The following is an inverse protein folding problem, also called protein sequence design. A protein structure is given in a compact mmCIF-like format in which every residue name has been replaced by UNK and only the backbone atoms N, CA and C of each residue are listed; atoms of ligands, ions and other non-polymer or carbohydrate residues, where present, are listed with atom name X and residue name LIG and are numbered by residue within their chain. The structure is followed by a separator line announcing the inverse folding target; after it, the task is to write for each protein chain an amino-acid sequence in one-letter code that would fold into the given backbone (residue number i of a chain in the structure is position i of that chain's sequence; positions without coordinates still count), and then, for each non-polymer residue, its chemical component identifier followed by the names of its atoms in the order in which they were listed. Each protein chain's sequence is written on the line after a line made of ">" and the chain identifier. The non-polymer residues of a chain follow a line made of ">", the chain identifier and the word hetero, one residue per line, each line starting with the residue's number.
data_IF_449688383231
#
_entry.id   IF_449688383231
#
_cell.length_a   1.000
_cell.length_b   1.000
_cell.length_c   1.000
_cell.angle_alpha   90.00
_cell.angle_beta   90.00
_cell.angle_gamma   90.00
#
_symmetry.space_group_name_H-M   'P 1'
#
loop_
_entity.id
_entity.type
_entity.pdbx_description
1 polymer ?
#
# COMPACT_ATOMS: atom_id res chain seq x y z
N UNK A 1 -7.73 4.60 -8.98
CA UNK A 1 -6.64 4.49 -9.80
C UNK A 1 -6.46 5.66 -10.62
N UNK A 2 -7.55 6.10 -11.64
CA UNK A 2 -7.50 7.15 -12.83
C UNK A 2 -6.62 8.50 -12.26
N UNK A 3 -7.04 9.19 -11.37
CA UNK A 3 -6.86 10.17 -10.47
C UNK A 3 -5.27 10.02 -9.91
N UNK A 4 -5.04 9.32 -9.32
CA UNK A 4 -3.67 8.98 -9.08
C UNK A 4 -2.55 8.82 -10.53
N UNK A 5 -2.75 8.14 -11.77
CA UNK A 5 -2.36 7.92 -12.45
C UNK A 5 -2.25 9.26 -13.60
N UNK A 6 -3.37 10.20 -13.62
CA UNK A 6 -3.35 11.45 -14.05
C UNK A 6 -2.19 12.42 -13.02
N UNK A 7 -2.10 12.58 -12.29
CA UNK A 7 -1.36 12.86 -11.21
C UNK A 7 -0.07 12.63 -11.47
N UNK A 8 0.18 11.26 -11.37
CA UNK A 8 1.79 11.07 -11.42
C UNK A 8 2.41 11.37 -12.90
N UNK A 9 1.21 11.58 -14.36
CA UNK A 9 2.23 12.37 -15.33
C UNK A 9 2.48 13.60 -15.27
N UNK A 10 1.70 14.36 -14.98
CA UNK A 10 1.44 15.75 -14.65
C UNK A 10 2.63 16.43 -13.80
N UNK A 11 3.08 15.10 -12.78
CA UNK A 11 4.04 15.15 -11.80
C UNK A 11 5.51 16.22 -12.14
N UNK A 12 6.45 16.81 -11.84
CA UNK A 12 7.42 16.93 -12.50
C UNK A 12 8.71 16.51 -11.38
N UNK A 13 8.62 15.71 -10.35
CA UNK A 13 9.44 15.09 -9.17
C UNK A 13 9.95 13.86 -9.79
N UNK A 14 11.37 13.93 -9.50
CA UNK A 14 12.33 12.86 -9.45
C UNK A 14 11.26 11.63 -8.75
N UNK A 15 10.87 12.01 -7.75
CA UNK A 15 10.10 10.61 -6.30
C UNK A 15 8.80 11.16 -6.41
N UNK A 16 7.69 10.27 -6.41
CA UNK A 16 6.31 10.66 -5.88
C UNK A 16 6.41 10.01 -4.64
N UNK A 17 5.19 11.06 -3.83
CA UNK A 17 4.75 10.19 -2.59
C UNK A 17 3.38 10.36 -2.57
N UNK A 18 3.06 9.74 -1.82
CA UNK A 18 1.23 10.00 -1.71
C UNK A 18 0.92 10.08 -0.36
N UNK A 19 -0.02 11.16 -0.52
CA UNK A 19 -0.73 11.45 0.88
C UNK A 19 -2.15 11.24 0.91
N UNK A 20 -3.15 10.44 1.58
CA UNK A 20 -4.38 10.28 1.86
C UNK A 20 -4.71 11.39 2.53
N UNK A 21 -6.07 11.79 2.25
CA UNK A 21 -6.51 13.59 2.44
C UNK A 21 -7.10 13.55 4.03
N UNK A 22 -6.78 12.48 4.45
CA UNK A 22 -7.26 11.42 5.91
C UNK A 22 -6.32 11.59 7.27
N UNK A 23 -5.18 11.06 6.16
CA UNK A 23 -3.38 11.03 6.57
C UNK A 23 -2.48 11.80 7.31
N UNK A 24 -1.64 11.69 8.00
CA UNK A 24 -0.68 12.66 8.36
C UNK A 24 0.60 12.26 8.08
N UNK A 25 1.78 13.08 7.73
CA UNK A 25 2.80 12.66 7.54
C UNK A 25 3.50 13.34 8.54
N UNK A 26 4.83 12.51 8.89
CA UNK A 26 5.76 13.30 10.01
C UNK A 26 6.38 14.61 8.97
N UNK A 27 7.20 15.77 10.06
CA UNK A 27 7.66 16.74 9.00
C UNK A 27 9.06 16.38 8.34
N UNK A 28 9.70 15.12 8.66
CA UNK A 28 10.92 14.69 8.11
C UNK A 28 10.88 13.51 7.10
N UNK A 29 9.58 13.34 7.04
CA UNK A 29 9.48 11.65 6.10
C UNK A 29 9.95 12.14 4.62
N UNK A 30 9.74 13.41 4.10
CA UNK A 30 10.52 13.21 2.73
C UNK A 30 11.82 13.26 2.89
N UNK A 31 12.55 14.78 4.02
CA UNK A 31 13.53 14.24 3.52
C UNK A 31 14.49 13.10 3.98
N UNK A 32 13.86 12.03 5.39
CA UNK A 32 14.28 10.89 5.62
C UNK A 32 14.49 9.93 4.66
N UNK A 33 13.50 9.75 3.71
CA UNK A 33 13.05 8.77 2.80
C UNK A 33 13.60 8.90 1.99
N UNK A 34 13.65 9.49 1.09
CA UNK A 34 14.64 9.62 -0.08
C UNK A 34 15.96 10.24 0.18
N UNK A 35 16.49 10.80 1.23
CA UNK A 35 17.94 10.26 1.67
C UNK A 35 18.38 9.24 1.66
N UNK A 36 17.76 8.07 2.52
CA UNK A 36 18.03 6.48 2.43
C UNK A 36 17.80 6.12 1.13
N UNK A 37 16.67 6.25 0.72
CA UNK A 37 16.71 5.96 -0.98
C UNK A 37 17.94 6.07 -1.76
N UNK A 38 18.46 7.20 -2.33
CA UNK A 38 19.70 8.04 -2.60
C UNK A 38 20.54 7.17 -2.48
N UNK A 39 20.88 7.26 -0.87
CA UNK A 39 22.46 6.64 -0.67
C UNK A 39 22.28 4.91 -0.80
N UNK A 40 21.27 4.48 -0.74
CA UNK A 40 21.11 2.89 -1.44
C UNK A 40 20.51 2.61 -2.38
N UNK A 41 20.75 3.42 -3.19
CA UNK A 41 20.23 3.23 -4.81
C UNK A 41 18.79 2.51 -4.66
N UNK A 42 17.73 2.87 -4.36
CA UNK A 42 16.47 2.03 -4.02
C UNK A 42 15.71 2.81 -4.90
N UNK A 43 14.41 1.71 -5.87
CA UNK A 43 13.79 2.87 -6.40
C UNK A 43 12.49 2.84 -5.94
N UNK A 44 11.92 2.39 -4.69
CA UNK A 44 10.92 2.21 -3.81
C UNK A 44 10.82 1.89 -2.70
N UNK A 45 10.34 2.44 -1.70
CA UNK A 45 10.24 2.40 0.14
C UNK A 45 9.14 2.65 0.82
N UNK A 46 8.75 2.12 1.58
CA UNK A 46 7.71 1.85 2.63
C UNK A 46 8.05 2.56 4.38
N UNK A 47 7.26 3.04 4.97
CA UNK A 47 7.92 3.44 6.05
C UNK A 47 6.81 2.80 6.99
N UNK A 48 7.35 2.38 8.27
CA UNK A 48 6.23 2.24 9.59
C UNK A 48 5.27 3.07 9.54
N UNK A 49 4.31 3.42 10.49
CA UNK A 49 3.02 4.37 10.50
C UNK A 49 2.67 4.08 12.00
N UNK A 50 1.73 5.05 12.23
CA UNK A 50 0.79 4.84 13.22
C UNK A 50 -0.15 4.95 12.91
N UNK A 51 -0.97 4.42 13.87
CA UNK A 51 -2.65 4.41 13.97
C UNK A 51 -2.94 5.05 14.50
N UNK A 52 -4.07 6.38 13.76
CA UNK A 52 -4.78 6.97 15.05
C UNK A 52 -6.27 6.85 14.52
N UNK A 53 -6.56 7.34 15.65
CA UNK A 53 -8.39 7.36 15.69
C UNK A 53 -8.70 8.37 16.99
N UNK A 54 -9.25 9.79 16.65
CA UNK A 54 -9.60 10.66 17.02
C UNK A 54 -8.42 11.77 18.03
N UNK A 55 -7.55 11.57 17.28
CA UNK A 55 -6.05 12.39 17.42
C UNK A 55 -5.30 11.51 18.28
N UNK A 56 -5.86 10.47 18.71
CA UNK A 56 -5.01 9.34 20.13
C UNK A 56 -4.25 8.48 19.32
N UNK A 57 -2.85 7.92 19.35
CA UNK A 57 -2.39 6.70 18.27
C UNK A 57 -2.92 5.58 19.28
N UNK A 58 -3.39 4.55 18.35
CA UNK A 58 -4.14 3.67 19.29
C UNK A 58 -3.38 2.64 18.50
N UNK A 59 -2.33 2.33 18.17
CA UNK A 59 -1.84 1.11 17.28
C UNK A 59 -0.14 1.80 16.06
N UNK A 60 0.48 0.71 15.82
CA UNK A 60 1.08 0.93 14.90
C UNK A 60 1.68 -0.47 14.04
N UNK A 61 2.14 0.27 12.77
CA UNK A 61 2.74 -1.27 11.88
C UNK A 61 3.88 -0.64 11.52
N UNK A 62 4.56 -1.92 11.74
CA UNK A 62 6.11 -1.44 11.94
C UNK A 62 6.25 -2.03 10.00
N UNK A 63 7.08 -1.58 9.20
CA UNK A 63 7.39 -1.92 7.63
C UNK A 63 8.21 -3.30 7.87
N UNK A 64 8.26 -4.19 7.21
CA UNK A 64 8.83 -5.06 7.04
C UNK A 64 8.98 -5.48 5.01
N UNK A 65 10.47 -6.17 5.26
CA UNK A 65 10.83 -6.67 3.85
C UNK A 65 9.61 -7.91 3.03
N UNK A 66 8.61 -7.25 2.46
CA UNK A 66 7.79 -8.05 1.72
C UNK A 66 8.52 -8.63 0.37
N UNK A 67 7.97 -10.03 0.12
CA UNK A 67 7.96 -10.72 -1.38
C UNK A 67 7.08 -10.76 -1.98
N UNK A 68 6.47 -11.38 -3.11
CA UNK A 68 5.60 -11.57 -3.80
C UNK A 68 4.57 -12.62 -3.18
N UNK A 69 5.14 -13.58 -2.51
CA UNK A 69 4.15 -15.05 -2.18
C UNK A 69 3.76 -14.15 -0.68
N UNK A 70 4.88 -13.35 0.34
CA UNK A 70 3.95 -12.99 1.64
C UNK A 70 2.54 -12.14 1.33
N UNK A 71 2.94 -10.94 0.35
CA UNK A 71 2.41 -9.95 0.07
C UNK A 71 0.70 -10.50 -0.44
N UNK A 72 0.86 -11.42 -1.37
CA UNK A 72 -0.41 -12.53 -1.71
C UNK A 72 -1.18 -12.29 -0.83
N UNK A 73 -0.85 -12.65 0.57
CA UNK A 73 -2.19 -12.90 1.63
C UNK A 73 -2.25 -11.71 2.72
N UNK A 74 -1.37 -10.82 2.71
CA UNK A 74 -1.05 -9.98 3.72
C UNK A 74 -0.41 -8.77 3.23
N UNK A 75 -0.80 -7.56 3.40
CA UNK A 75 -0.82 -6.60 2.76
C UNK A 75 -0.68 -5.42 3.89
N UNK A 76 0.40 -5.08 4.47
CA UNK A 76 0.60 -3.82 5.21
C UNK A 76 1.32 -2.67 5.00
N UNK A 77 0.95 -2.58 3.65
CA UNK A 77 1.82 -1.41 3.05
C UNK A 77 0.73 -0.16 2.46
N UNK A 78 0.73 0.21 3.21
CA UNK A 78 0.04 2.21 3.44
C UNK A 78 0.34 3.27 2.59
N UNK A 79 -0.65 3.46 1.40
CA UNK A 79 -0.08 4.11 0.44
C UNK A 79 0.97 5.17 0.84
N UNK A 80 -0.27 6.30 1.48
CA UNK A 80 0.70 7.52 2.28
C UNK A 80 2.03 6.99 3.18
N UNK A 81 2.26 5.39 3.16
CA UNK A 81 3.89 5.42 3.79
C UNK A 81 4.87 5.14 2.64
N UNK A 82 4.48 5.26 1.53
CA UNK A 82 5.13 4.76 0.17
C UNK A 82 6.10 6.06 -0.53
N UNK A 83 7.27 5.93 -0.98
CA UNK A 83 7.98 7.02 -1.94
C UNK A 83 8.61 5.95 -2.92
N UNK A 84 8.11 6.19 -4.70
CA UNK A 84 8.50 5.90 -5.71
C UNK A 84 9.43 6.35 -6.28
N UNK A 85 10.46 6.00 -7.03
CA UNK A 85 11.00 6.54 -8.65
C UNK A 85 9.50 6.92 -9.63
N UNK A 86 10.18 7.83 -9.57
CA UNK A 86 8.95 8.73 -11.01
C UNK A 86 8.44 7.45 -12.12
N UNK A 87 9.52 7.02 -13.01
CA UNK A 87 9.84 6.44 -13.67
C UNK A 87 9.48 5.16 -13.44
N UNK A 88 9.27 4.34 -12.14
CA UNK A 88 8.94 2.84 -12.12
C UNK A 88 7.40 3.35 -12.26
N UNK A 89 6.80 4.32 -11.80
CA UNK A 89 5.55 4.62 -11.64
C UNK A 89 5.01 4.75 -13.13
N UNK A 90 5.34 5.30 -14.07
CA UNK A 90 5.45 5.41 -15.97
C UNK A 90 5.09 4.12 -16.24
N UNK A 91 6.04 2.83 -15.63
CA UNK A 91 5.93 1.73 -16.21
C UNK A 91 4.87 0.63 -15.36
N UNK A 92 4.31 0.99 -14.33
CA UNK A 92 3.24 0.24 -13.66
C UNK A 92 2.04 1.28 -12.87
N UNK A 93 1.90 1.30 -13.72
CA UNK A 93 0.18 1.86 -13.33
C UNK A 93 -0.86 1.59 -12.80
N UNK A 94 -1.32 2.53 -11.40
CA UNK A 94 -2.52 1.75 -10.81
C UNK A 94 -3.93 1.42 -12.00
N UNK A 95 -4.85 0.22 -11.08
CA UNK A 95 -5.51 -0.11 -12.20
C UNK A 95 -6.85 0.48 -12.12
N UNK A 96 -7.54 0.73 -12.87
CA UNK A 96 -8.87 1.23 -12.37
C UNK A 96 -9.73 0.01 -11.46
N UNK A 97 -9.85 0.05 -10.54
CA UNK A 97 -10.53 -0.68 -9.36
C UNK A 97 -11.05 0.06 -8.29
N UNK A 98 -12.01 0.30 -7.99
CA UNK A 98 -12.64 1.01 -6.98
C UNK A 98 -11.57 0.74 -5.31
N UNK A 99 -11.35 -0.42 -4.96
CA UNK A 99 -10.76 -0.30 -3.88
C UNK A 99 -9.39 -1.13 -3.75
N UNK A 100 -8.56 -0.63 -3.36
CA UNK A 100 -6.86 -2.29 -3.60
C UNK A 100 -6.26 -1.70 -4.89
N UNK A 101 -6.62 -0.52 -5.40
CA UNK A 101 -5.58 -0.23 -6.53
C UNK A 101 -4.03 -0.39 -6.05
N UNK A 102 -3.79 0.21 -4.96
CA UNK A 102 -2.40 -0.08 -4.47
C UNK A 102 -1.93 -1.13 -4.37
N UNK A 103 -2.44 -1.97 -3.60
CA UNK A 103 -2.20 -3.72 -3.90
C UNK A 103 -1.98 -4.13 -4.93
N UNK A 104 -2.77 -4.05 -6.26
CA UNK A 104 -2.63 -4.60 -7.17
C UNK A 104 -1.29 -3.66 -7.52
N UNK A 105 -0.69 -2.55 -7.67
CA UNK A 105 0.17 -2.22 -8.28
C UNK A 105 1.79 -2.95 -7.40
N UNK A 106 1.59 -2.87 -5.96
CA UNK A 106 2.71 -3.75 -5.16
C UNK A 106 2.82 -5.30 -5.77
N UNK A 107 1.70 -5.88 -5.65
CA UNK A 107 1.71 -7.49 -6.29
C UNK A 107 2.75 -7.64 -7.94
N UNK A 108 1.91 -5.79 -8.36
CA UNK A 108 2.89 -6.36 -9.94
C UNK A 108 4.18 -5.79 -9.96
N UNK A 109 4.77 -4.90 -8.93
CA UNK A 109 6.20 -4.46 -8.63
C UNK A 109 7.02 -5.78 -8.41
N UNK A 110 6.37 -6.15 -7.30
CA UNK A 110 6.96 -7.62 -6.46
C UNK A 110 7.61 -8.66 -7.50
N UNK A 111 6.00 -8.48 -8.35
CA UNK A 111 6.24 -9.92 -9.38
C UNK A 111 7.27 -9.60 -10.80
N UNK A 112 7.62 -8.63 -11.01
CA UNK A 112 8.63 -8.06 -11.93
C UNK A 112 9.78 -8.29 -11.58
N UNK A 113 10.21 -8.82 -10.03
CA UNK A 113 11.41 -9.14 -9.20
C UNK A 113 12.15 -8.07 -8.85
N UNK A 114 11.50 -6.63 -8.70
CA UNK A 114 11.75 -5.62 -7.68
C UNK A 114 11.02 -5.48 -6.49
N UNK A 115 12.05 -4.76 -5.90
CA UNK A 115 11.52 -4.88 -4.31
C UNK A 115 11.39 -3.28 -3.78
N UNK A 116 10.38 -3.69 -2.62
CA UNK A 116 9.65 -2.75 -1.91
C UNK A 116 10.82 -2.50 -0.48
N UNK A 117 11.75 -1.46 0.06
CA UNK A 117 12.03 -1.92 0.83
C UNK A 117 11.76 -0.64 2.27
N UNK A 118 11.90 -1.59 3.42
CA UNK A 118 10.91 -1.53 4.41
C UNK A 118 11.95 -0.11 5.46
N UNK A 119 11.42 1.27 5.60
CA UNK A 119 12.14 1.96 6.60
C UNK A 119 11.27 1.96 8.00
N UNK A 120 12.22 1.20 8.85
CA UNK A 120 11.12 1.02 10.29
C UNK A 120 10.96 1.99 11.25
N UNK A 121 11.43 3.60 10.74
CA UNK A 121 10.68 4.46 11.53
C UNK A 121 9.91 4.91 11.27
N UNK A 122 8.40 5.60 12.08
CA UNK A 122 6.99 5.65 12.11
C UNK A 122 7.07 7.22 11.39
N UNK A 123 6.71 7.44 9.98
CA UNK A 123 7.21 8.52 8.69
C UNK A 123 5.78 8.74 8.66
N UNK A 124 4.31 8.48 8.79
CA UNK A 124 3.35 8.57 8.78
C UNK A 124 2.35 7.98 9.55
N UNK A 125 1.25 8.93 9.55
CA UNK A 125 0.17 8.46 10.43
C UNK A 125 -1.51 7.81 9.43
N UNK A 126 -2.39 7.00 9.72
CA UNK A 126 -3.25 6.23 8.98
C UNK A 126 -4.47 6.43 10.20
N UNK A 127 -4.98 7.45 9.82
CA UNK A 127 -6.48 7.50 10.39
C UNK A 127 -7.88 6.56 10.12
N UNK A 128 -8.31 6.30 11.44
CA UNK A 128 -9.17 5.34 11.15
C UNK A 128 -10.01 5.83 11.49
N UNK A 129 -10.85 6.09 9.78
CA UNK A 129 -12.27 7.02 10.14
C UNK A 129 -13.38 5.73 10.05
N UNK A 130 -14.36 6.16 10.81
CA UNK A 130 -15.87 5.75 10.53
C UNK A 130 -16.37 5.39 9.07
N UNK A 131 -16.49 6.21 8.50
CA UNK A 131 -17.01 6.75 7.31
C UNK A 131 -16.11 6.73 6.39
N UNK A 132 -15.15 5.58 5.85
CA UNK A 132 -14.06 5.71 4.82
C UNK A 132 -14.83 5.13 3.59
N UNK A 133 -14.63 5.51 2.43
CA UNK A 133 -14.87 4.73 0.74
C UNK A 133 -14.10 3.19 0.98
N UNK A 134 -13.53 3.21 2.21
CA UNK A 134 -12.93 1.78 2.26
C UNK A 134 -13.75 0.50 3.28
N UNK A 135 -14.93 2.05 3.51
CA UNK A 135 -16.09 0.92 4.65
C UNK A 135 -17.09 -0.13 3.80
N UNK A 136 -17.50 -0.44 2.60
CA UNK A 136 -18.17 -1.69 2.26
C UNK A 136 -17.38 -2.93 2.08
N UNK A 137 -17.44 -3.43 2.93
CA UNK A 137 -17.12 -4.95 3.34
C UNK A 137 -17.18 -5.78 1.50
N UNK A 138 -18.52 -5.76 1.21
CA UNK A 138 -18.68 -6.46 0.07
C UNK A 138 -18.16 -5.96 -0.97
N UNK A 139 -17.66 -4.73 -1.28
CA UNK A 139 -17.07 -4.10 -2.16
C UNK A 139 -15.34 -4.63 -2.25
N UNK A 140 -14.86 -4.06 -0.89
CA UNK A 140 -13.60 -5.27 -0.76
C UNK A 140 -13.09 -6.53 -0.45
N UNK A 141 -14.63 -7.38 -0.54
CA UNK A 141 -14.30 -8.64 -1.18
C UNK A 141 -14.02 -8.70 -2.87
N UNK A 142 -15.17 -8.05 -3.50
CA UNK A 142 -15.57 -8.40 -4.43
C UNK A 142 -13.99 -7.57 -5.65
N UNK A 143 -13.83 -6.61 -4.66
CA UNK A 143 -12.30 -6.29 -5.46
C UNK A 143 -11.42 -7.01 -5.08
N UNK A 144 -11.08 -7.37 -4.22
CA UNK A 144 -9.74 -8.68 -4.04
C UNK A 144 -10.56 -9.91 -4.64
N UNK A 145 -11.54 -10.18 -4.83
CA UNK A 145 -11.21 -11.33 -5.90
C UNK A 145 -11.04 -11.09 -7.36
N UNK A 146 -10.95 -10.00 -7.32
CA UNK A 146 -10.73 -9.37 -9.11
C UNK A 146 -8.95 -9.12 -8.73
N UNK A 147 -8.53 -9.07 -7.91
CA UNK A 147 -7.39 -9.04 -7.70
C UNK A 147 -6.81 -10.14 -8.04
N UNK A 148 -7.00 -11.29 -7.46
CA UNK A 148 -6.39 -12.17 -7.97
C UNK A 148 -6.90 -13.22 -9.41
N UNK A 149 -8.46 -12.92 -9.69
CA UNK A 149 -8.60 -13.67 -10.95
C UNK A 149 -8.75 -12.53 -11.56
N UNK A 150 -8.65 -11.36 -12.25
CA UNK A 150 -8.40 -10.49 -13.63
C UNK A 150 -6.56 -9.82 -13.45
N UNK A 151 -6.02 -9.90 -12.26
CA UNK A 151 -4.79 -9.24 -12.26
C UNK A 151 -3.82 -10.04 -12.53
N UNK A 152 -4.09 -11.07 -11.39
CA UNK A 152 -3.05 -12.17 -11.63
C UNK A 152 -3.39 -13.32 -12.46
N UNK A 153 -4.42 -13.48 -13.11
CA UNK A 153 -5.08 -14.32 -13.75
C UNK A 153 -4.64 -15.75 -13.25
N UNK A 154 -5.30 -15.78 -11.49
CA UNK A 154 -5.62 -17.09 -11.06
C UNK A 154 -6.75 -18.01 -11.63
N UNK A 155 -6.66 -19.50 -11.20
CA UNK A 155 -7.87 -20.25 -11.26
C UNK A 155 -8.97 -19.24 -10.16
N UNK A 156 -10.03 -19.78 -10.81
CA UNK A 156 -11.37 -19.75 -9.71
C UNK A 156 -10.85 -19.59 -8.01
N UNK A 157 -10.96 -20.97 -8.21
CA UNK A 157 -10.40 -21.82 -6.60
C UNK A 157 -9.44 -21.27 -6.04
N UNK A 158 -7.77 -20.82 -6.89
CA UNK A 158 -6.95 -20.18 -6.08
C UNK A 158 -7.23 -18.59 -5.93
N UNK A 159 -7.95 -18.45 -6.53
CA UNK A 159 -8.73 -16.56 -6.58
C UNK A 159 -9.33 -16.59 -5.19
N UNK A 160 -10.42 -17.83 -5.02
CA UNK A 160 -11.18 -17.86 -3.17
C UNK A 160 -10.01 -18.86 -2.16
N UNK A 161 -9.39 -19.05 -2.30
CA UNK A 161 -8.59 -19.59 -1.39
C UNK A 161 -7.35 -18.07 -0.72
N UNK A 162 -6.61 -17.62 -2.14
CA UNK A 162 -6.15 -16.05 -1.70
C UNK A 162 -6.66 -14.98 -0.90
N UNK A 163 -8.09 -15.03 -1.61
CA UNK A 163 -9.05 -14.06 -0.61
C UNK A 163 -9.33 -14.57 0.27
N UNK A 164 -9.55 -15.68 0.78
CA UNK A 164 -9.73 -16.39 2.32
C UNK A 164 -8.56 -15.94 3.21
N UNK A 165 -7.83 -16.11 2.48
CA UNK A 165 -6.48 -15.96 3.14
C UNK A 165 -6.39 -14.73 3.63
N UNK A 166 -6.62 -13.66 2.74
CA UNK A 166 -6.10 -11.96 2.95
C UNK A 166 -7.14 -11.51 4.10
N UNK A 167 -8.21 -12.10 3.84
CA UNK A 167 -9.18 -11.63 4.74
C UNK A 167 -9.17 -12.08 6.26
N UNK A 168 -8.59 -13.64 6.39
CA UNK A 168 -8.61 -13.74 7.86
C UNK A 168 -6.98 -13.16 8.10
N UNK A 169 -6.04 -13.24 7.34
CA UNK A 169 -4.72 -12.35 8.18
C UNK A 169 -5.35 -10.43 8.35
N UNK A 170 -6.09 -9.99 7.70
CA UNK A 170 -6.34 -8.92 8.00
C UNK A 170 -7.37 -8.62 9.21
N UNK A 171 -8.77 -10.03 9.63
CA UNK A 171 -8.96 -10.06 10.52
C UNK A 171 -8.65 -10.25 12.27
N UNK A 172 -7.06 -11.17 11.68
CA UNK A 172 -6.22 -11.19 13.14
C UNK A 172 -5.82 -9.93 13.23
N UNK A 173 -4.88 -9.04 12.16
CA UNK A 173 -4.63 -7.82 12.57
C UNK A 173 -5.21 -7.00 13.08
N UNK A 174 -6.51 -6.87 13.15
CA UNK A 174 -7.90 -6.02 13.59
C UNK A 174 -7.97 -6.16 15.32
N UNK A 175 -7.82 -7.74 15.33
CA UNK A 175 -7.94 -8.00 16.67
C UNK A 175 -7.07 -7.70 17.87
N UNK A 176 -6.01 -7.46 16.96
CA UNK A 176 -4.48 -7.06 17.74
C UNK A 176 -5.15 -5.16 17.79
N UNK A 177 -5.90 -4.19 17.80
CA UNK A 177 -6.00 -2.91 17.67
C UNK A 177 -7.41 -2.34 17.90
N UNK A 178 -8.36 -3.22 18.37
CA UNK A 178 -9.36 -3.35 19.05
C UNK A 178 -9.64 -3.59 20.11
#
# INVERSE_FOLDING_TARGET
>A
GYSRNKGIINSRGKYIAFLDSDDLWHKNKLQYQIKFMENNNILISHSSYNIICDNKIIGHRIAKKLNFKKILTSCDIGLSTVIIRKNLLLKFKFPNIKTKEDFVLWLKILKSGLNIYPIKQKLSSWRKVKSSLSSNSLQKLYDGYLVYRVYLKYSVLRSFYNLMLLSLNYLLKKIKYD
#
